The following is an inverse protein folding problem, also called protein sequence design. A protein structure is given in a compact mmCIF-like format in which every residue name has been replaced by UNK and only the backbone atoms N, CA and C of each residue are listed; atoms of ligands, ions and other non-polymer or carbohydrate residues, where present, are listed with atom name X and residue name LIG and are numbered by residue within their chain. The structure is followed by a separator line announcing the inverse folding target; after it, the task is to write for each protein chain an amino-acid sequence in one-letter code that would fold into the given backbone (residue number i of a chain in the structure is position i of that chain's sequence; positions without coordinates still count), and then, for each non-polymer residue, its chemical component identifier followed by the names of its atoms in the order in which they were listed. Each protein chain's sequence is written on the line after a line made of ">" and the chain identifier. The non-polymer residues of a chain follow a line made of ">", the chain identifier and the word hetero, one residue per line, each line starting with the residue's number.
data_IF_287486491423
#
_entry.id   IF_287486491423
#
_cell.length_a   1.000
_cell.length_b   1.000
_cell.length_c   1.000
_cell.angle_alpha   90.00
_cell.angle_beta   90.00
_cell.angle_gamma   90.00
#
_symmetry.space_group_name_H-M   'P 1'
#
loop_
_entity.id
_entity.type
_entity.pdbx_description
1 polymer ?
#
# COMPACT_ATOMS: atom_id res chain seq x y z
N UNK A 1 -41.22 77.96 -3.39
CA UNK A 1 -40.78 77.09 -2.44
C UNK A 1 -40.91 75.83 -2.56
N UNK A 2 -39.68 74.86 -2.95
CA UNK A 2 -39.54 73.41 -3.70
C UNK A 2 -39.44 72.82 -2.69
N UNK A 3 -40.76 72.05 -2.04
CA UNK A 3 -40.94 71.05 -0.91
C UNK A 3 -39.60 69.61 -0.72
N UNK A 4 -38.88 69.85 -0.51
CA UNK A 4 -37.94 69.11 0.12
C UNK A 4 -38.00 67.39 -0.08
N UNK A 5 -39.77 67.13 0.64
CA UNK A 5 -40.39 66.04 0.86
C UNK A 5 -40.25 65.05 -0.16
N UNK A 6 -39.65 65.24 -1.39
CA UNK A 6 -40.38 64.75 -3.14
C UNK A 6 -39.71 63.86 -3.77
N UNK A 7 -38.18 63.81 -2.85
CA UNK A 7 -37.31 63.02 -3.82
C UNK A 7 -37.47 61.06 -3.21
N UNK A 8 -37.90 61.17 -4.46
CA UNK A 8 -38.15 59.55 -4.36
C UNK A 8 -36.39 58.84 -4.83
N UNK A 9 -36.26 58.65 -3.23
CA UNK A 9 -34.38 57.87 -4.14
C UNK A 9 -35.03 56.85 -4.52
N UNK A 10 -35.07 56.96 -5.96
CA UNK A 10 -35.00 55.54 -6.64
C UNK A 10 -34.02 54.44 -7.26
N UNK A 11 -32.39 54.82 -6.42
CA UNK A 11 -31.80 54.50 -6.68
C UNK A 11 -30.93 54.22 -5.35
N UNK A 12 -31.10 52.83 -4.61
CA UNK A 12 -30.66 52.66 -3.34
C UNK A 12 -29.50 51.27 -3.76
N UNK A 13 -28.22 51.83 -3.32
CA UNK A 13 -27.33 50.86 -3.09
C UNK A 13 -27.39 49.51 -2.59
N UNK A 14 -28.53 49.51 -1.47
CA UNK A 14 -28.95 48.37 -0.39
C UNK A 14 -29.54 47.09 -1.79
N UNK A 15 -30.46 47.53 -2.60
CA UNK A 15 -30.72 46.78 -3.81
C UNK A 15 -29.52 46.05 -4.43
N UNK A 16 -28.69 46.34 -4.70
CA UNK A 16 -27.58 45.72 -4.86
C UNK A 16 -26.60 44.42 -4.32
N UNK A 17 -27.55 44.49 -3.24
CA UNK A 17 -27.04 43.57 -2.44
C UNK A 17 -27.95 42.51 -2.32
N UNK A 18 -26.96 41.71 -3.18
CA UNK A 18 -27.74 40.02 -3.39
C UNK A 18 -28.16 39.39 -2.75
N UNK A 19 -29.60 38.98 -2.31
CA UNK A 19 -30.35 38.59 -1.13
C UNK A 19 -29.14 37.22 -0.96
N UNK A 20 -28.64 37.11 0.44
CA UNK A 20 -28.21 36.14 1.01
C UNK A 20 -28.98 34.42 0.50
N UNK A 21 -29.77 34.75 0.44
CA UNK A 21 -30.58 33.25 -0.16
C UNK A 21 -30.49 32.71 -1.21
N UNK A 22 -29.72 33.83 -2.69
CA UNK A 22 -29.50 33.46 -3.16
C UNK A 22 -28.15 32.72 -3.49
N UNK A 23 -26.87 32.84 -2.64
CA UNK A 23 -26.01 32.16 -2.12
C UNK A 23 -25.94 31.24 -1.42
N UNK A 24 -26.85 31.05 -0.58
CA UNK A 24 -26.83 29.49 0.04
C UNK A 24 -26.44 28.54 -0.31
N UNK A 25 -26.75 28.33 -1.72
CA UNK A 25 -26.63 26.91 -2.82
C UNK A 25 -25.55 26.91 -3.09
N UNK A 26 -25.17 28.29 -3.25
CA UNK A 26 -23.26 27.88 -3.94
C UNK A 26 -22.66 27.49 -2.31
N UNK A 27 -22.73 28.56 -1.32
CA UNK A 27 -22.20 27.97 -0.31
C UNK A 27 -22.38 26.72 0.67
N UNK A 28 -23.39 26.14 0.26
CA UNK A 28 -23.41 24.61 0.64
C UNK A 28 -22.59 24.20 -0.50
N UNK A 29 -23.14 23.82 -1.24
CA UNK A 29 -21.69 23.45 -2.88
C UNK A 29 -20.51 23.44 -2.30
N UNK A 30 -20.03 24.99 -1.84
CA UNK A 30 -19.08 24.72 -1.35
C UNK A 30 -18.35 24.12 0.05
N UNK A 31 -19.17 23.83 0.55
CA UNK A 31 -19.26 23.43 2.12
C UNK A 31 -19.04 21.65 1.68
N UNK A 32 -19.89 21.23 1.06
CA UNK A 32 -19.86 19.57 0.48
C UNK A 32 -18.76 19.32 -0.03
N UNK A 33 -18.25 20.58 -1.37
CA UNK A 33 -16.76 20.29 -1.85
C UNK A 33 -16.27 20.22 -1.04
N UNK A 34 -16.11 20.95 -0.37
CA UNK A 34 -14.76 21.09 1.07
C UNK A 34 -14.98 20.25 1.94
N UNK A 35 -15.88 19.06 2.53
CA UNK A 35 -15.88 18.44 2.87
C UNK A 35 -16.03 17.28 2.58
N UNK A 36 -15.57 16.72 1.34
CA UNK A 36 -16.00 15.60 0.58
C UNK A 36 -13.95 15.74 0.13
N UNK A 37 -13.42 16.92 -0.17
CA UNK A 37 -11.95 16.54 -0.51
C UNK A 37 -11.09 16.25 1.23
N UNK A 38 -11.34 17.30 2.37
CA UNK A 38 -11.00 16.74 3.47
C UNK A 38 -11.11 15.61 3.86
N UNK A 39 -12.39 15.18 3.73
CA UNK A 39 -12.63 13.59 3.76
C UNK A 39 -11.77 12.64 3.04
N UNK A 40 -10.95 13.08 1.28
CA UNK A 40 -10.34 12.51 0.51
C UNK A 40 -8.72 12.53 1.67
N UNK A 41 -8.69 13.51 1.76
CA UNK A 41 -7.51 14.08 2.67
C UNK A 41 -7.14 13.09 3.61
N UNK A 42 -8.08 13.09 4.64
CA UNK A 42 -7.76 12.02 5.86
C UNK A 42 -7.64 11.01 5.95
N UNK A 43 -8.78 10.38 4.24
CA UNK A 43 -8.31 8.94 3.92
C UNK A 43 -7.26 8.67 3.38
N UNK A 44 -6.48 9.40 2.83
CA UNK A 44 -5.25 9.49 2.19
C UNK A 44 -4.16 9.15 3.62
N UNK A 45 -4.04 10.30 4.53
CA UNK A 45 -3.28 10.28 5.58
C UNK A 45 -3.70 9.01 6.44
N UNK A 46 -4.55 8.32 6.26
CA UNK A 46 -5.10 7.00 6.72
C UNK A 46 -4.45 5.71 5.69
N UNK A 47 -3.55 5.99 4.84
CA UNK A 47 -3.52 4.56 3.89
C UNK A 47 -4.46 3.93 3.39
N UNK A 48 -5.75 4.44 3.01
CA UNK A 48 -6.95 3.87 2.63
C UNK A 48 -6.95 3.56 1.00
N UNK A 49 -5.63 4.28 0.71
CA UNK A 49 -5.18 4.35 -1.20
C UNK A 49 -4.21 3.38 -1.15
N UNK A 50 -3.44 2.94 -0.22
CA UNK A 50 -2.44 1.65 -0.29
C UNK A 50 -3.00 0.48 -0.96
N UNK A 51 -2.50 0.57 -2.20
CA UNK A 51 -3.06 -0.55 -2.86
C UNK A 51 -2.34 -1.89 -2.50
N UNK A 52 -1.64 -2.14 -1.22
CA UNK A 52 -0.76 -2.79 -0.75
C UNK A 52 -1.58 -4.20 -0.05
N UNK A 53 -1.45 -5.70 -0.57
CA UNK A 53 -2.71 -6.51 0.16
C UNK A 53 -1.39 -7.45 1.15
N UNK A 54 -2.36 -7.89 2.09
CA UNK A 54 -1.24 -8.58 3.18
C UNK A 54 -1.85 -9.68 3.07
N UNK A 55 -1.36 -11.03 3.12
CA UNK A 55 -1.58 -12.16 2.87
C UNK A 55 -0.61 -12.73 4.55
N UNK A 56 -1.61 -13.59 5.62
CA UNK A 56 -1.45 -13.73 7.04
C UNK A 56 -1.37 -15.10 7.03
N UNK A 57 -0.82 -16.14 7.55
CA UNK A 57 -0.50 -17.39 7.69
C UNK A 57 -0.30 -17.62 8.70
N UNK A 58 -0.42 -18.86 9.69
CA UNK A 58 0.16 -19.11 11.16
C UNK A 58 -0.15 -20.58 11.63
N UNK A 59 0.37 -21.38 12.28
CA UNK A 59 0.05 -22.27 13.03
C UNK A 59 0.04 -22.12 14.69
N UNK A 60 0.07 -20.92 14.69
CA UNK A 60 0.14 -20.81 16.38
C UNK A 60 1.69 -20.83 17.20
N UNK A 61 2.58 -21.24 16.45
CA UNK A 61 3.87 -21.42 16.85
C UNK A 61 4.65 -20.17 15.97
N UNK A 62 4.38 -19.95 14.84
CA UNK A 62 4.56 -19.32 13.39
C UNK A 62 3.82 -18.81 12.90
N UNK A 63 4.18 -17.30 12.65
CA UNK A 63 3.16 -16.53 11.57
C UNK A 63 3.68 -15.70 11.00
N UNK A 64 3.44 -15.95 9.90
CA UNK A 64 3.77 -15.12 8.27
C UNK A 64 2.93 -14.26 7.61
N UNK A 65 2.69 -13.11 7.98
CA UNK A 65 2.41 -11.84 6.99
C UNK A 65 3.33 -11.08 6.38
N UNK A 66 2.67 -10.92 4.68
CA UNK A 66 3.39 -10.52 3.69
C UNK A 66 2.60 -9.59 3.27
N UNK A 67 3.50 -8.63 2.91
CA UNK A 67 3.32 -7.13 2.26
C UNK A 67 3.49 -7.14 0.82
N UNK A 68 2.89 -7.13 -0.03
CA UNK A 68 2.90 -7.18 -1.44
C UNK A 68 1.61 -5.68 -2.21
N UNK A 69 2.64 -5.72 -3.08
CA UNK A 69 1.08 -4.67 -4.26
C UNK A 69 0.38 -5.62 -5.16
N UNK A 70 -1.10 -4.71 -4.67
CA UNK A 70 -2.02 -5.68 -5.15
C UNK A 70 -2.17 -5.75 -6.39
N UNK A 71 -1.74 -4.51 -7.34
CA UNK A 71 -1.67 -3.77 -8.40
C UNK A 71 -0.12 -2.78 -8.55
N UNK A 72 0.47 -3.04 -9.77
CA UNK A 72 1.15 -2.32 -9.79
C UNK A 72 1.52 -2.14 -11.53
N UNK A 73 2.37 -1.00 -12.10
CA UNK A 73 2.61 -0.46 -13.17
C UNK A 73 4.17 -0.99 -13.75
N UNK A 74 4.02 -0.68 -14.91
CA UNK A 74 5.93 -1.41 -15.32
C UNK A 74 6.52 -0.40 -14.84
N UNK A 75 8.17 -0.70 -14.66
CA UNK A 75 9.26 0.41 -14.05
C UNK A 75 8.98 1.20 -12.71
N UNK A 76 7.44 1.16 -12.54
CA UNK A 76 7.47 1.41 -10.93
C UNK A 76 8.40 0.90 -9.98
N UNK A 77 8.55 1.12 -9.00
CA UNK A 77 9.22 0.49 -7.26
C UNK A 77 8.06 -0.42 -6.46
N UNK A 78 8.77 -1.61 -6.50
CA UNK A 78 8.06 -2.75 -5.41
C UNK A 78 8.54 -3.39 -4.61
N UNK A 79 8.00 -3.18 -3.39
CA UNK A 79 8.49 -3.99 -1.98
C UNK A 79 7.43 -5.08 -1.79
N UNK A 80 7.93 -6.28 -1.58
CA UNK A 80 7.53 -7.23 -0.69
C UNK A 80 8.64 -7.54 0.37
N UNK A 81 7.44 -7.19 1.78
CA UNK A 81 8.03 -7.55 3.19
C UNK A 81 7.42 -8.50 3.57
N UNK A 82 8.55 -9.64 4.27
CA UNK A 82 7.90 -10.87 4.96
C UNK A 82 7.86 -10.80 6.46
N UNK A 83 6.96 -10.48 7.28
CA UNK A 83 7.12 -10.14 8.56
C UNK A 83 6.88 -11.97 9.39
N UNK A 84 7.60 -12.16 9.84
CA UNK A 84 7.46 -13.17 11.05
C UNK A 84 8.05 -13.14 12.16
N UNK A 85 6.95 -13.84 12.94
CA UNK A 85 6.51 -13.13 14.32
C UNK A 85 6.17 -15.21 14.93
N UNK A 86 7.39 -15.21 15.88
CA UNK A 86 7.07 -16.54 16.68
C UNK A 86 7.56 -16.48 18.11
N UNK A 87 6.24 -17.81 18.65
CA UNK A 87 6.27 -17.78 19.66
C UNK A 87 7.86 -18.45 20.50
N UNK A 88 8.59 -18.71 19.79
CA UNK A 88 9.88 -19.12 20.40
C UNK A 88 11.22 -18.02 19.23
N UNK A 89 12.10 -18.48 19.93
CA UNK A 89 13.19 -17.41 19.62
C UNK A 89 13.48 -17.61 17.96
N UNK A 90 13.82 -16.63 17.10
CA UNK A 90 13.70 -17.69 16.16
C UNK A 90 15.53 -17.81 15.85
N UNK A 91 15.86 -19.19 15.20
CA UNK A 91 17.05 -19.25 14.60
C UNK A 91 17.95 -17.91 14.26
N UNK A 92 19.18 -18.10 13.92
CA UNK A 92 20.26 -17.62 13.53
C UNK A 92 20.25 -17.16 11.99
N UNK A 93 19.39 -18.03 11.33
CA UNK A 93 18.99 -18.30 9.91
C UNK A 93 17.78 -18.55 9.53
N UNK A 94 17.02 -17.86 8.84
CA UNK A 94 15.43 -18.21 8.04
C UNK A 94 15.44 -18.67 7.11
N UNK A 95 15.12 -19.54 6.26
CA UNK A 95 15.23 -19.95 4.72
C UNK A 95 13.57 -19.39 4.25
N UNK A 96 13.44 -18.14 3.43
CA UNK A 96 12.79 -17.38 2.43
C UNK A 96 12.79 -18.35 1.29
N UNK A 97 11.74 -19.17 0.79
CA UNK A 97 11.66 -19.38 -1.00
C UNK A 97 10.58 -18.83 -1.43
N UNK A 98 10.73 -17.80 -2.82
CA UNK A 98 9.74 -16.89 -3.63
C UNK A 98 9.47 -18.34 -4.87
N UNK A 99 8.66 -17.85 -5.07
CA UNK A 99 8.99 -18.80 -6.82
C UNK A 99 9.14 -18.24 -7.99
N UNK A 100 10.15 -18.70 -8.95
CA UNK A 100 11.10 -17.99 -9.47
C UNK A 100 9.26 -17.09 -10.60
N UNK A 101 8.69 -17.70 -10.65
CA UNK A 101 7.91 -16.82 -11.63
C UNK A 101 7.72 -14.89 -10.87
N UNK A 102 7.39 -15.03 -9.84
CA UNK A 102 6.99 -13.38 -9.20
C UNK A 102 8.32 -13.15 -8.76
N UNK A 103 9.67 -13.63 -9.21
CA UNK A 103 10.88 -13.16 -8.86
C UNK A 103 11.34 -12.58 -10.10
N UNK A 104 10.91 -13.20 -11.16
CA UNK A 104 11.04 -12.57 -12.60
C UNK A 104 10.40 -11.43 -12.73
N UNK A 105 9.31 -11.26 -12.27
CA UNK A 105 8.36 -9.96 -12.08
C UNK A 105 8.83 -8.65 -11.35
N UNK A 106 10.33 -8.90 -10.76
CA UNK A 106 11.29 -7.71 -10.16
C UNK A 106 12.41 -7.81 -11.13
N UNK A 107 12.55 -6.42 -12.04
CA UNK A 107 13.98 -5.92 -12.18
C UNK A 107 14.75 -5.06 -11.14
N UNK A 108 16.13 -5.29 -11.35
CA UNK A 108 16.94 -5.02 -10.49
C UNK A 108 16.91 -5.22 -8.81
N UNK A 109 16.48 -6.57 -8.43
CA UNK A 109 15.67 -6.58 -7.44
C UNK A 109 16.99 -6.73 -6.28
N UNK A 110 16.88 -6.14 -5.01
CA UNK A 110 17.60 -6.16 -4.11
C UNK A 110 16.85 -6.70 -2.61
N UNK A 111 17.42 -8.00 -1.77
CA UNK A 111 16.77 -8.79 -0.74
C UNK A 111 17.58 -7.72 0.63
N UNK A 112 16.83 -7.42 1.59
CA UNK A 112 17.60 -6.66 2.57
C UNK A 112 16.49 -7.37 4.18
N UNK A 113 17.46 -7.94 4.62
CA UNK A 113 19.34 -7.73 4.94
C UNK A 113 19.68 -8.63 4.07
N UNK A 114 20.43 -8.40 3.80
CA UNK A 114 21.35 -9.02 2.27
C UNK A 114 21.31 -10.70 2.77
N UNK A 115 20.85 -11.47 1.54
CA UNK A 115 20.89 -13.02 1.68
C UNK A 115 22.90 -13.23 1.96
N UNK A 116 22.55 -14.51 2.99
CA UNK A 116 23.69 -15.34 3.28
C UNK A 116 24.37 -16.14 2.21
N UNK A 117 23.40 -16.88 1.57
CA UNK A 117 23.33 -17.97 0.43
C UNK A 117 22.27 -17.78 -0.03
N UNK A 118 21.65 -17.76 -1.60
CA UNK A 118 20.76 -18.05 -2.70
C UNK A 118 21.08 -19.65 -3.27
N UNK A 119 19.74 -20.01 -3.03
CA UNK A 119 20.16 -21.51 -4.11
C UNK A 119 18.55 -22.17 -4.50
N UNK A 120 18.58 -22.59 -5.33
CA UNK A 120 17.27 -23.15 -6.46
C UNK A 120 16.72 -24.20 -5.22
N UNK A 121 15.54 -23.76 -4.70
CA UNK A 121 14.97 -24.31 -3.96
C UNK A 121 13.71 -25.34 -4.26
N UNK A 122 12.96 -26.00 -4.03
CA UNK A 122 11.61 -27.30 -4.31
C UNK A 122 10.74 -26.40 -5.44
N UNK A 123 10.70 -26.85 -6.32
CA UNK A 123 9.51 -27.10 -7.63
C UNK A 123 9.49 -25.55 -8.22
N UNK A 124 10.79 -25.17 -8.24
CA UNK A 124 10.93 -23.95 -9.24
C UNK A 124 11.21 -22.56 -8.59
N UNK A 125 10.81 -21.97 -6.79
CA UNK A 125 11.34 -21.35 -6.02
C UNK A 125 12.72 -21.27 -5.60
N UNK A 126 13.25 -20.15 -5.85
CA UNK A 126 14.48 -19.52 -5.52
C UNK A 126 14.42 -19.10 -3.58
N UNK A 127 15.41 -20.33 -2.79
CA UNK A 127 15.34 -20.03 -1.79
C UNK A 127 16.93 -19.06 -1.03
N UNK A 128 16.34 -18.18 -0.50
CA UNK A 128 17.42 -17.21 0.42
C UNK A 128 17.54 -17.73 1.89
N UNK A 129 18.60 -17.77 1.78
CA UNK A 129 19.11 -18.39 3.84
C UNK A 129 19.36 -16.35 4.04
N UNK A 130 18.67 -16.26 4.89
CA UNK A 130 18.45 -14.58 5.62
C UNK A 130 18.70 -14.83 6.80
N UNK A 131 19.70 -13.76 7.44
CA UNK A 131 20.31 -13.63 9.04
C UNK A 131 19.13 -13.09 9.53
N UNK A 132 18.86 -13.36 10.56
CA UNK A 132 17.49 -13.46 11.58
C UNK A 132 18.56 -12.88 12.93
N UNK A 133 18.21 -11.45 13.91
CA UNK A 133 19.07 -11.31 14.89
C UNK A 133 18.92 -12.00 15.95
N UNK A 134 19.75 -12.87 16.98
CA UNK A 134 20.16 -13.97 17.76
C UNK A 134 19.11 -13.81 18.72
N UNK A 135 18.11 -14.34 19.04
CA UNK A 135 16.94 -13.96 20.08
C UNK A 135 15.99 -13.35 20.31
N UNK A 136 15.96 -12.86 18.94
CA UNK A 136 14.71 -12.07 18.03
C UNK A 136 13.65 -12.98 17.99
N UNK A 137 11.82 -12.34 18.34
CA UNK A 137 10.47 -13.04 17.96
C UNK A 137 10.20 -12.89 17.00
N UNK A 138 10.77 -11.73 16.42
CA UNK A 138 10.27 -10.99 14.81
C UNK A 138 11.33 -10.56 14.03
N UNK A 139 11.29 -10.84 12.97
CA UNK A 139 12.05 -10.32 11.90
C UNK A 139 11.01 -9.89 10.73
N UNK A 140 11.69 -9.22 10.06
CA UNK A 140 11.02 -8.30 8.92
C UNK A 140 12.25 -8.92 7.61
N UNK A 141 11.63 -9.10 6.54
CA UNK A 141 12.83 -9.17 5.06
C UNK A 141 11.86 -8.55 4.37
N UNK A 142 12.70 -7.64 3.70
CA UNK A 142 11.98 -6.72 2.47
C UNK A 142 12.90 -7.48 0.68
N UNK A 143 12.01 -7.65 -0.48
CA UNK A 143 12.62 -7.95 -1.26
C UNK A 143 12.22 -6.55 -2.41
N UNK A 144 13.16 -5.57 -2.62
CA UNK A 144 12.60 -4.34 -3.30
C UNK A 144 13.05 -4.62 -4.60
N UNK A 145 12.52 -3.83 -5.56
CA UNK A 145 13.20 -3.60 -7.31
C UNK A 145 12.07 -3.21 -7.80
N UNK A 146 12.19 -3.03 -9.19
CA UNK A 146 10.99 -2.20 -10.23
C UNK A 146 10.34 -3.61 -11.03
N UNK A 147 8.68 -3.05 -10.71
CA UNK A 147 7.94 -3.97 -12.36
C UNK A 147 8.35 -3.90 -13.27
N UNK A 148 9.15 -5.48 -14.07
CA UNK A 148 9.52 -5.29 -15.23
C UNK A 148 8.32 -4.81 -16.02
N UNK A 149 9.36 -4.58 -17.38
CA UNK A 149 8.72 -4.10 -18.57
C UNK A 149 7.82 -5.51 -19.39
N UNK A 150 7.63 -6.63 -18.83
CA UNK A 150 7.11 -7.76 -19.90
C UNK A 150 5.76 -7.74 -19.44
N UNK A 151 5.17 -7.49 -20.69
CA UNK A 151 3.60 -7.74 -20.28
C UNK A 151 2.79 -9.25 -20.19
N UNK A 152 2.57 -8.75 -18.75
CA UNK A 152 1.39 -9.91 -18.29
C UNK A 152 0.21 -9.15 -17.77
N UNK A 153 -0.87 -9.78 -17.61
CA UNK A 153 -2.24 -9.02 -16.79
C UNK A 153 -2.11 -9.28 -15.58
N UNK A 154 -1.56 -10.22 -14.86
CA UNK A 154 -1.26 -10.73 -13.75
C UNK A 154 -0.08 -11.48 -13.14
N UNK A 155 0.27 -11.45 -11.80
CA UNK A 155 1.64 -12.63 -11.80
C UNK A 155 1.46 -13.22 -10.36
N UNK A 156 1.37 -14.25 -10.62
CA UNK A 156 0.89 -15.35 -9.48
C UNK A 156 1.94 -15.93 -8.91
N UNK A 157 2.12 -15.72 -7.58
CA UNK A 157 3.43 -16.35 -7.02
C UNK A 157 2.99 -17.01 -5.23
N UNK A 158 4.15 -17.48 -4.94
CA UNK A 158 4.07 -18.37 -3.81
C UNK A 158 5.47 -18.24 -3.17
N UNK A 159 4.88 -17.77 -1.90
CA UNK A 159 5.95 -17.36 -0.33
C UNK A 159 5.83 -18.24 0.68
N UNK A 160 7.17 -19.32 0.47
CA UNK A 160 7.42 -19.97 2.37
C UNK A 160 8.13 -19.56 2.58
N UNK A 161 8.14 -20.06 4.07
CA UNK A 161 9.31 -19.46 5.13
C UNK A 161 9.35 -20.49 5.74
N UNK A 162 10.37 -21.49 6.29
CA UNK A 162 11.38 -22.18 6.47
C UNK A 162 11.72 -22.00 7.83
N UNK A 163 11.50 -22.25 9.30
CA UNK A 163 12.16 -21.46 10.72
C UNK A 163 11.69 -22.86 11.07
N UNK A 164 12.83 -24.02 11.80
CA UNK A 164 13.59 -24.67 12.52
C UNK A 164 12.64 -25.89 12.15
N UNK A 165 12.33 -26.37 10.77
CA UNK A 165 11.84 -27.27 10.53
C UNK A 165 10.22 -27.25 10.43
N UNK A 166 9.74 -25.91 10.75
CA UNK A 166 8.17 -26.06 10.07
C UNK A 166 8.62 -24.75 8.72
N UNK A 167 7.08 -25.62 8.04
CA UNK A 167 6.78 -24.78 6.71
C UNK A 167 5.85 -23.97 6.81
N UNK A 168 5.53 -22.60 6.60
CA UNK A 168 4.84 -22.06 6.42
C UNK A 168 4.57 -21.38 4.94
N UNK A 169 3.11 -21.20 3.87
CA UNK A 169 3.30 -21.19 2.40
C UNK A 169 1.99 -20.32 2.60
N UNK A 170 2.43 -18.77 1.63
CA UNK A 170 1.04 -18.19 1.02
C UNK A 170 1.44 -18.18 -0.42
N UNK A 171 0.00 -18.12 -1.16
CA UNK A 171 0.15 -17.51 -2.63
C UNK A 171 -0.52 -16.12 -2.52
N UNK A 172 0.49 -15.38 -3.34
CA UNK A 172 0.35 -14.29 -3.53
C UNK A 172 -0.49 -13.74 -4.75
N UNK A 173 -0.51 -13.20 -5.62
CA UNK A 173 -1.14 -12.04 -6.83
C UNK A 173 -1.19 -10.78 -6.97
N UNK A 174 -0.14 -10.39 -7.81
CA UNK A 174 -0.32 -8.79 -8.45
C UNK A 174 -1.01 -8.85 -9.81
N UNK A 175 -1.89 -7.51 -9.66
CA UNK A 175 -2.26 -7.35 -11.04
C UNK A 175 -1.30 -6.25 -11.54
N UNK A 176 -1.46 -6.11 -12.83
CA UNK A 176 -0.98 -5.09 -14.02
C UNK A 176 -1.58 -4.05 -14.59
N UNK A 177 -1.22 -3.06 -14.26
CA UNK A 177 -2.12 -1.78 -14.84
C UNK A 177 -1.38 -1.28 -16.02
N UNK A 178 -2.29 -0.91 -17.04
CA UNK A 178 -1.76 -0.25 -17.93
C UNK A 178 -0.95 1.27 -17.89
#
# INVERSE_FOLDING_TARGET
>A
MVNIFQAEVNDSTLDDVVPESANRWRRLLSLITLAVVAALVIAAGFGIFEQERSASVGNGQLQMDIDFPSTVRAGNEMDLAISITSAQPLPETVEISISQEYLDFFEDFAVLPEAQSQSSGRQGALAFELSAQPGARHAVFHFKGRAADDWAPRTDGQVAVEVGGSTLSADIRTWRMP
#
